data_IF_744800404853
#
_entry.id   IF_744800404853
#
_cell.length_a   1.000
_cell.length_b   1.000
_cell.length_c   1.000
_cell.angle_alpha   90.00
_cell.angle_beta   90.00
_cell.angle_gamma   90.00
#
_symmetry.space_group_name_H-M   'P 1'
#
loop_
_entity.id
_entity.type
_entity.pdbx_description
1 polymer ?
#
# COMPACT_ATOMS: atom_id res chain seq x y z
N UNK A 1 23.91 12.72 -9.42
CA UNK A 1 24.14 10.82 -9.85
C UNK A 1 22.50 10.60 -9.81
N UNK A 2 22.41 9.76 -10.63
CA UNK A 2 21.10 8.77 -10.53
C UNK A 2 20.90 7.81 -9.57
N UNK A 3 20.60 8.08 -7.69
CA UNK A 3 20.58 7.08 -6.68
C UNK A 3 18.93 6.45 -6.97
N UNK A 4 18.61 6.01 -8.10
CA UNK A 4 17.10 5.14 -8.24
C UNK A 4 17.66 4.22 -7.63
N UNK A 5 17.01 3.41 -6.39
CA UNK A 5 16.79 2.10 -6.34
C UNK A 5 16.92 0.69 -7.73
N UNK A 6 17.69 -0.04 -7.30
CA UNK A 6 17.78 -1.06 -8.55
C UNK A 6 16.32 -1.59 -9.66
N UNK A 7 15.22 -1.49 -8.55
CA UNK A 7 14.08 -1.45 -8.57
C UNK A 7 12.81 -0.60 -8.34
N UNK A 8 12.20 -0.75 -9.38
CA UNK A 8 10.64 0.27 -9.02
C UNK A 8 10.31 0.22 -8.16
N UNK A 9 9.70 0.48 -7.05
CA UNK A 9 8.81 0.05 -5.82
C UNK A 9 7.40 -0.30 -6.23
N UNK A 10 7.05 -1.16 -5.82
CA UNK A 10 5.92 -1.11 -6.54
C UNK A 10 4.63 -1.49 -5.41
N UNK A 11 3.91 -0.88 -5.33
CA UNK A 11 2.92 -1.13 -4.42
C UNK A 11 1.27 -1.70 -4.75
N UNK A 12 0.89 -2.16 -4.08
CA UNK A 12 -0.95 -2.56 -4.66
C UNK A 12 -1.95 -2.78 -3.40
N UNK A 13 -3.37 -2.02 -3.57
CA UNK A 13 -4.15 -2.58 -2.86
C UNK A 13 -5.01 -3.80 -2.47
N UNK A 14 -4.86 -4.27 -1.13
CA UNK A 14 -5.71 -5.67 -1.09
C UNK A 14 -6.83 -5.08 -0.18
N UNK A 15 -8.38 -5.15 -1.03
CA UNK A 15 -9.76 -4.98 -0.15
C UNK A 15 -9.45 -6.33 1.28
N UNK A 16 -9.92 -5.97 1.63
CA UNK A 16 -9.62 -6.98 3.22
C UNK A 16 -11.46 -6.67 3.89
N UNK A 17 -12.15 -7.47 4.39
CA UNK A 17 -13.09 -6.91 5.16
C UNK A 17 -12.76 -7.36 6.98
N UNK A 18 -12.58 -6.58 7.49
CA UNK A 18 -12.32 -6.64 9.12
C UNK A 18 -14.24 -6.78 9.94
N UNK A 19 -13.78 -7.11 11.02
CA UNK A 19 -14.87 -7.42 11.84
C UNK A 19 -15.77 -8.54 11.97
N UNK A 20 -16.59 -8.21 12.85
CA UNK A 20 -17.44 -9.53 13.23
C UNK A 20 -17.98 -10.31 12.28
N UNK A 21 -18.82 -10.97 12.16
CA UNK A 21 -19.48 -12.08 11.19
C UNK A 21 -20.75 -11.16 10.96
N UNK A 22 -20.97 -10.47 10.37
CA UNK A 22 -22.64 -9.67 10.38
C UNK A 22 -22.44 -8.27 10.25
N UNK A 23 -21.15 -7.77 10.77
CA UNK A 23 -20.85 -6.18 10.50
C UNK A 23 -19.38 -6.47 9.95
N UNK A 24 -19.02 -6.62 9.12
CA UNK A 24 -17.84 -6.42 8.32
C UNK A 24 -17.43 -4.82 7.78
N UNK A 25 -16.52 -4.34 8.13
CA UNK A 25 -15.92 -3.46 7.20
C UNK A 25 -14.97 -3.29 6.59
N UNK A 26 -15.04 -3.11 5.24
CA UNK A 26 -14.23 -3.09 4.30
C UNK A 26 -12.99 -1.64 4.53
N UNK A 27 -11.19 -2.67 4.49
CA UNK A 27 -10.55 -2.02 4.93
C UNK A 27 -9.78 -2.45 3.40
N UNK A 28 -9.05 -1.25 3.63
CA UNK A 28 -7.68 -1.45 2.13
C UNK A 28 -6.54 -1.57 2.59
N UNK A 29 -5.85 -2.58 2.39
CA UNK A 29 -3.86 -2.71 2.98
C UNK A 29 -3.84 -1.84 1.67
N UNK A 30 -2.73 -1.29 1.74
CA UNK A 30 -1.57 -0.84 0.79
C UNK A 30 -0.13 -1.95 1.39
N UNK A 31 -0.26 -2.85 -0.11
CA UNK A 31 1.01 -3.71 0.51
C UNK A 31 1.89 -3.27 -0.67
N UNK A 32 3.28 -3.72 -0.22
CA UNK A 32 4.28 -3.37 -1.64
C UNK A 32 5.80 -4.70 -1.32
N UNK A 33 6.33 -5.04 -2.62
CA UNK A 33 7.68 -5.54 -2.85
C UNK A 33 8.18 -5.44 -2.40
N UNK A 34 8.91 -3.97 -1.50
CA UNK A 34 9.66 -4.45 -0.98
C UNK A 34 9.86 -3.48 0.38
N UNK A 35 10.15 -3.89 1.42
CA UNK A 35 11.47 -4.46 1.43
C UNK A 35 11.17 -5.96 1.66
N UNK A 36 10.19 -6.05 1.52
CA UNK A 36 10.18 -7.88 1.01
C UNK A 36 9.08 -7.69 0.52
N UNK A 37 8.38 -9.01 -0.10
CA UNK A 37 7.10 -9.46 -0.76
C UNK A 37 6.27 -9.51 -0.03
N UNK A 38 4.96 -8.53 -0.46
CA UNK A 38 3.85 -8.52 0.70
C UNK A 38 3.76 -8.09 1.87
N UNK A 39 4.85 -6.56 1.85
CA UNK A 39 5.02 -6.49 2.96
C UNK A 39 4.05 -5.43 3.45
N UNK A 40 3.20 -5.55 4.48
CA UNK A 40 2.01 -4.52 4.98
C UNK A 40 3.12 -2.82 5.09
N UNK A 41 2.45 -2.16 4.32
CA UNK A 41 2.90 -0.87 3.88
C UNK A 41 1.74 0.47 5.11
N UNK A 42 0.87 0.15 4.91
CA UNK A 42 -0.41 0.81 5.87
C UNK A 42 -1.28 0.24 5.35
N UNK A 43 -2.59 0.50 6.10
CA UNK A 43 -4.09 0.43 6.44
C UNK A 43 -5.02 1.36 6.47
N UNK A 44 -5.88 1.54 5.36
CA UNK A 44 -6.93 2.84 5.36
C UNK A 44 -8.25 1.95 5.50
N UNK A 45 -9.49 2.79 6.07
CA UNK A 45 -10.45 2.62 5.66
C UNK A 45 -11.33 2.84 4.78
N UNK A 46 -10.28 3.67 3.79
CA UNK A 46 -11.27 3.79 1.80
C UNK A 46 -9.97 3.91 1.37
N UNK A 47 -10.92 3.61 0.01
CA UNK A 47 -10.04 3.45 -0.80
C UNK A 47 -9.02 4.50 -1.17
N UNK A 48 -9.41 5.95 -1.15
CA UNK A 48 -8.56 6.84 -1.64
C UNK A 48 -7.44 7.14 -0.84
N UNK A 49 -7.69 6.88 0.48
CA UNK A 49 -6.29 7.32 1.81
C UNK A 49 -5.47 5.85 0.87
N UNK A 50 -5.80 4.42 0.47
CA UNK A 50 -4.94 3.73 0.30
C UNK A 50 -4.27 4.03 -1.28
N UNK A 51 -4.90 4.99 -1.81
CA UNK A 51 -4.53 5.23 -3.34
C UNK A 51 -3.54 6.46 -3.61
N UNK A 52 -3.74 7.38 -2.38
CA UNK A 52 -3.40 8.30 -2.33
C UNK A 52 -1.25 7.77 -1.09
N UNK A 53 -1.61 6.67 -0.59
CA UNK A 53 -0.79 6.21 -0.06
C UNK A 53 0.21 5.27 -0.99
N UNK A 54 -0.62 4.88 -1.89
CA UNK A 54 0.34 3.95 -3.19
C UNK A 54 0.84 5.09 -4.06
N UNK A 55 0.44 6.47 -4.06
CA UNK A 55 1.33 7.14 -4.69
C UNK A 55 2.16 7.88 -4.59
N UNK A 56 2.05 8.23 -3.26
CA UNK A 56 3.29 8.57 -1.92
C UNK A 56 3.94 7.43 -1.89
N UNK A 57 4.06 5.95 -2.26
CA UNK A 57 4.83 5.01 -1.72
C UNK A 57 5.97 4.93 -3.15
N UNK A 58 5.04 5.17 -4.22
CA UNK A 58 5.76 4.63 -5.50
C UNK A 58 6.29 5.93 -6.14
N UNK A 59 6.15 7.32 -5.05
CA UNK A 59 6.74 8.34 -5.68
C UNK A 59 8.19 8.49 -5.54
N UNK A 60 8.92 8.66 -6.85
CA UNK A 60 10.52 8.28 -7.41
C UNK A 60 11.23 9.98 -6.58
N UNK A 61 10.62 10.92 -6.04
CA UNK A 61 10.96 12.23 -5.29
C UNK A 61 11.01 11.61 -3.72
N UNK A 62 10.53 10.73 -3.03
CA UNK A 62 10.80 10.44 -1.96
C UNK A 62 12.04 9.48 -1.61
N UNK A 63 13.35 9.42 -2.77
CA UNK A 63 14.19 8.76 -2.54
C UNK A 63 15.69 9.73 -1.80
#
# INVERSE_FOLDING_TARGET
MPTRPPYPREAYIVTIEKGTPGQTVTWYQLRADHPKPDSLISEHPTAEEAMDAKKRYEDPDKL
#
